data_IF_120156825685
#
_entry.id   IF_120156825685
#
_cell.length_a   1.000
_cell.length_b   1.000
_cell.length_c   1.000
_cell.angle_alpha   90.00
_cell.angle_beta   90.00
_cell.angle_gamma   90.00
#
_symmetry.space_group_name_H-M   'P 1'
#
loop_
_entity.id
_entity.type
_entity.pdbx_description
1 polymer ?
#
# COMPACT_ATOMS: atom_id res chain seq x y z
N UNK A 1 -17.20 13.32 -36.47
CA UNK A 1 -17.56 12.82 -34.81
C UNK A 1 -17.01 12.22 -33.76
N UNK A 2 -16.00 11.60 -34.04
CA UNK A 2 -15.35 10.38 -33.34
C UNK A 2 -14.21 10.85 -32.04
N UNK A 3 -14.06 12.35 -32.40
CA UNK A 3 -12.72 12.95 -31.26
C UNK A 3 -13.05 12.35 -29.71
N UNK A 4 -14.62 12.04 -28.85
CA UNK A 4 -14.61 12.12 -27.71
C UNK A 4 -15.00 10.99 -27.37
N UNK A 5 -14.49 9.96 -28.52
CA UNK A 5 -14.82 8.04 -27.86
C UNK A 5 -12.98 7.98 -27.98
N UNK A 6 -12.35 8.59 -28.57
CA UNK A 6 -11.13 8.27 -28.50
C UNK A 6 -10.25 8.68 -27.26
N UNK A 7 -10.87 10.10 -26.93
CA UNK A 7 -10.07 10.71 -26.01
C UNK A 7 -10.31 10.18 -24.25
N UNK A 8 -11.72 9.87 -24.46
CA UNK A 8 -12.33 8.94 -23.34
C UNK A 8 -11.26 7.68 -22.64
N UNK A 9 -11.09 7.14 -24.64
CA UNK A 9 -10.44 5.75 -24.23
C UNK A 9 -8.62 5.89 -23.97
N UNK A 10 -8.13 6.88 -24.43
CA UNK A 10 -7.02 7.27 -24.11
C UNK A 10 -6.46 7.79 -22.41
N UNK A 11 -7.81 8.80 -22.03
CA UNK A 11 -7.92 9.02 -20.53
C UNK A 11 -7.90 7.51 -19.45
N UNK A 12 -8.84 6.68 -19.98
CA UNK A 12 -9.04 5.80 -19.01
C UNK A 12 -7.53 5.21 -19.13
N UNK A 13 -7.13 4.72 -20.24
CA UNK A 13 -5.44 3.86 -20.47
C UNK A 13 -4.44 4.63 -19.71
N UNK A 14 -4.60 6.02 -19.98
CA UNK A 14 -3.34 6.74 -19.01
C UNK A 14 -4.05 6.95 -17.56
N UNK A 15 -4.80 6.80 -17.10
CA UNK A 15 -5.57 6.68 -15.54
C UNK A 15 -5.18 5.14 -14.89
N UNK A 16 -5.67 4.15 -15.84
CA UNK A 16 -5.46 2.55 -15.83
C UNK A 16 -3.43 2.54 -15.58
N UNK A 17 -2.77 3.04 -16.49
CA UNK A 17 -1.09 2.68 -16.33
C UNK A 17 -0.41 3.78 -15.27
N UNK A 18 -1.28 4.45 -14.54
CA UNK A 18 -0.75 4.55 -13.34
C UNK A 18 -0.80 3.27 -11.81
N UNK A 19 -1.75 2.72 -12.09
CA UNK A 19 -1.47 1.58 -11.46
C UNK A 19 -0.67 0.54 -12.21
N UNK A 20 0.24 0.73 -12.94
CA UNK A 20 1.53 0.20 -13.05
C UNK A 20 2.82 0.51 -12.53
N UNK A 21 2.37 2.02 -12.30
CA UNK A 21 3.84 3.02 -11.48
C UNK A 21 3.36 2.79 -9.83
N UNK A 22 2.32 3.07 -9.71
CA UNK A 22 1.88 3.42 -8.15
C UNK A 22 3.13 2.43 -7.27
N UNK A 23 2.54 1.22 -7.62
CA UNK A 23 3.12 0.23 -6.89
C UNK A 23 4.75 -0.47 -6.47
N UNK A 24 5.59 0.11 -8.15
CA UNK A 24 6.56 -0.42 -8.19
C UNK A 24 7.91 0.80 -7.79
N UNK A 25 7.22 2.10 -8.01
CA UNK A 25 7.73 3.03 -7.39
C UNK A 25 8.21 3.36 -5.91
N UNK A 26 6.38 2.80 -5.16
CA UNK A 26 6.59 2.43 -3.88
C UNK A 26 7.64 1.79 -2.97
N UNK A 27 7.80 0.88 -3.82
CA UNK A 27 8.47 -0.64 -3.66
C UNK A 27 9.88 -0.41 -3.93
N UNK A 28 10.05 0.00 -4.94
CA UNK A 28 11.36 0.65 -4.84
C UNK A 28 12.30 1.81 -3.56
N UNK A 29 11.69 2.78 -3.80
CA UNK A 29 11.73 4.00 -2.72
C UNK A 29 11.88 3.27 -1.20
N UNK A 30 11.08 2.46 -0.95
CA UNK A 30 11.14 2.03 0.60
C UNK A 30 12.60 1.45 0.74
N UNK A 31 12.74 0.18 -0.62
CA UNK A 31 13.63 -0.40 -0.61
C UNK A 31 14.88 0.13 -0.52
N UNK A 32 14.94 1.26 -1.04
CA UNK A 32 16.47 1.56 -1.11
C UNK A 32 16.58 2.99 0.36
N UNK A 33 15.40 3.21 0.49
CA UNK A 33 15.31 4.26 1.78
C UNK A 33 15.58 3.27 3.10
N UNK A 34 15.21 1.81 2.80
CA UNK A 34 15.23 0.65 4.03
C UNK A 34 17.17 0.61 4.06
N UNK A 35 17.91 0.61 2.85
CA UNK A 35 18.97 -0.34 2.91
C UNK A 35 20.34 1.02 2.98
N UNK A 36 19.48 2.52 3.13
CA UNK A 36 20.49 3.69 3.57
C UNK A 36 19.83 4.28 5.14
N UNK A 37 19.15 3.60 6.04
CA UNK A 37 18.51 4.81 6.94
C UNK A 37 19.42 4.99 7.95
N UNK A 38 20.24 3.75 7.92
CA UNK A 38 21.28 3.81 9.01
C UNK A 38 21.38 3.10 10.65
N UNK A 39 21.62 3.47 11.39
CA UNK A 39 21.55 2.97 12.65
C UNK A 39 20.24 2.62 13.40
N UNK A 40 20.20 1.53 13.72
CA UNK A 40 18.84 1.06 14.85
C UNK A 40 17.60 0.75 13.81
N UNK A 41 17.60 0.95 12.32
CA UNK A 41 16.84 0.43 11.19
C UNK A 41 16.93 -1.15 11.19
N UNK A 42 16.19 -1.72 10.80
CA UNK A 42 16.14 -3.16 10.31
C UNK A 42 14.75 -3.08 9.39
N UNK A 43 14.49 -3.65 8.31
CA UNK A 43 14.30 -3.82 7.36
C UNK A 43 13.29 -4.87 7.63
N UNK A 44 13.78 -5.68 8.69
CA UNK A 44 13.15 -6.54 8.72
C UNK A 44 12.07 -6.47 10.47
N UNK A 45 12.64 -5.23 11.24
CA UNK A 45 12.06 -5.44 12.45
C UNK A 45 10.85 -4.33 12.03
N UNK A 46 11.24 -3.30 11.25
CA UNK A 46 10.51 -2.03 11.63
C UNK A 46 9.79 -1.91 10.47
N UNK A 47 8.15 -1.50 10.59
CA UNK A 47 7.66 -1.14 9.60
C UNK A 47 8.23 -0.12 8.50
N UNK A 48 7.65 0.27 7.39
CA UNK A 48 7.95 0.87 6.20
C UNK A 48 7.32 2.11 6.86
N UNK A 49 6.41 2.33 7.40
CA UNK A 49 6.21 3.79 7.48
C UNK A 49 7.05 4.68 8.71
N UNK A 50 8.02 3.31 9.50
CA UNK A 50 9.07 4.06 10.11
C UNK A 50 10.47 4.76 9.39
N UNK A 51 10.07 4.40 7.95
CA UNK A 51 11.14 5.07 7.56
C UNK A 51 11.04 6.83 7.68
N UNK A 52 9.52 7.08 7.75
CA UNK A 52 9.46 8.63 7.54
C UNK A 52 9.99 9.57 9.17
N UNK A 53 10.48 8.58 9.94
CA UNK A 53 11.01 9.23 10.95
C UNK A 53 12.06 9.56 10.85
N UNK A 54 12.58 10.54 11.56
CA UNK A 54 14.19 11.46 11.97
C UNK A 54 14.83 11.77 10.43
N UNK A 55 15.98 12.03 9.95
CA UNK A 55 16.76 12.68 9.18
C UNK A 55 16.59 11.66 7.79
N UNK A 56 15.76 12.33 6.77
CA UNK A 56 15.21 11.26 5.51
C UNK A 56 14.04 11.30 5.19
N UNK A 57 13.39 11.33 6.56
CA UNK A 57 12.17 10.87 6.74
C UNK A 57 10.89 11.19 5.33
N UNK A 58 11.55 13.18 5.14
CA UNK A 58 10.44 13.26 3.96
C UNK A 58 10.21 12.69 2.76
N UNK A 59 11.35 11.97 2.36
CA UNK A 59 11.33 11.07 1.32
C UNK A 59 10.70 10.04 1.23
N UNK A 60 10.17 8.99 2.30
CA UNK A 60 9.14 8.02 2.30
C UNK A 60 8.08 8.73 2.65
N UNK A 61 7.47 9.95 3.48
CA UNK A 61 6.61 10.93 2.98
C UNK A 61 6.28 11.34 1.76
N UNK A 62 6.59 11.65 0.98
CA UNK A 62 6.69 12.06 -0.34
C UNK A 62 6.11 10.66 -1.13
N UNK A 63 6.83 9.42 -0.96
CA UNK A 63 6.76 8.20 -1.44
C UNK A 63 5.13 7.72 -1.35
N UNK A 64 4.24 8.34 0.23
CA UNK A 64 3.25 8.15 0.95
C UNK A 64 2.55 8.75 -0.73
N UNK A 65 2.36 10.02 -0.32
CA UNK A 65 2.08 11.40 -1.51
C UNK A 65 1.45 11.03 -2.86
N UNK A 66 3.49 10.99 -3.56
CA UNK A 66 3.04 10.21 -4.98
C UNK A 66 2.16 8.97 -4.90
N UNK A 67 2.30 7.70 -4.34
CA UNK A 67 1.65 6.90 -4.34
C UNK A 67 0.01 6.51 -4.38
N UNK A 68 -0.17 7.63 -3.50
CA UNK A 68 -1.40 7.53 -3.22
C UNK A 68 -2.21 8.55 -4.58
N UNK A 69 -1.75 9.70 -4.73
CA UNK A 69 -2.15 11.02 -6.14
C UNK A 69 -2.40 9.63 -6.89
N UNK A 70 -1.35 8.62 -7.58
CA UNK A 70 -1.44 7.62 -8.66
C UNK A 70 -2.15 6.41 -8.24
N UNK A 71 -2.71 6.15 -7.04
CA UNK A 71 -3.63 5.62 -6.80
C UNK A 71 -4.96 5.98 -6.98
N UNK A 72 -5.32 6.95 -6.59
CA UNK A 72 -6.39 7.55 -6.94
C UNK A 72 -6.44 7.88 -8.51
N UNK A 73 -5.51 8.52 -9.09
CA UNK A 73 -5.37 8.29 -10.86
C UNK A 73 -6.22 6.95 -10.90
N UNK A 74 -5.12 5.57 -10.52
CA UNK A 74 -5.67 4.65 -11.11
C UNK A 74 -7.25 3.89 -10.62
N UNK A 75 -7.77 4.39 -9.36
CA UNK A 75 -9.11 4.18 -8.86
C UNK A 75 -9.94 5.00 -9.91
N UNK A 76 -10.09 6.05 -10.43
CA UNK A 76 -10.56 6.61 -11.37
C UNK A 76 -10.93 5.40 -12.91
N UNK A 77 -9.45 5.36 -13.20
CA UNK A 77 -9.61 4.32 -14.55
C UNK A 77 -10.29 3.11 -14.68
N UNK A 78 -9.97 2.39 -13.14
CA UNK A 78 -10.79 1.28 -12.64
C UNK A 78 -12.16 1.90 -12.52
N UNK A 79 -12.49 2.66 -12.39
CA UNK A 79 -14.09 3.18 -12.22
C UNK A 79 -14.88 3.26 -13.68
N UNK A 80 -14.18 3.91 -14.46
CA UNK A 80 -14.15 4.12 -16.35
C UNK A 80 -14.44 2.89 -16.35
N UNK A 81 -13.77 1.50 -16.16
CA UNK A 81 -13.41 0.15 -16.87
C UNK A 81 -15.00 -0.62 -16.26
N UNK A 82 -16.03 0.26 -15.59
CA UNK A 82 -16.84 -0.33 -14.91
C UNK A 82 -16.75 -1.09 -13.74
N UNK A 83 -15.70 -1.30 -12.89
CA UNK A 83 -15.68 -2.11 -11.91
C UNK A 83 -15.94 -1.13 -10.66
N UNK A 84 -17.03 -0.53 -10.52
CA UNK A 84 -17.64 0.78 -9.56
C UNK A 84 -16.83 0.03 -8.04
N UNK A 85 -17.42 -0.82 -7.35
CA UNK A 85 -17.20 -1.54 -5.82
C UNK A 85 -15.47 -1.40 -5.42
N UNK A 86 -14.72 -2.59 -6.66
CA UNK A 86 -13.31 -2.06 -6.31
C UNK A 86 -12.28 -0.88 -6.76
N UNK A 87 -13.40 0.19 -7.46
CA UNK A 87 -12.77 1.54 -7.80
C UNK A 87 -13.01 2.47 -6.19
N UNK A 88 -13.68 2.25 -5.87
CA UNK A 88 -14.05 2.52 -4.33
C UNK A 88 -13.12 2.00 -2.75
N UNK A 89 -12.87 0.94 -3.24
CA UNK A 89 -11.85 0.14 -2.22
C UNK A 89 -10.47 0.84 -2.40
N UNK A 90 -10.07 0.86 -3.60
CA UNK A 90 -8.95 1.15 -3.94
C UNK A 90 -8.66 2.93 -4.12
N UNK A 91 -9.66 3.39 -4.08
CA UNK A 91 -9.61 5.00 -3.70
C UNK A 91 -9.53 5.46 -2.07
N UNK A 92 -10.27 4.02 -1.25
CA UNK A 92 -9.81 4.03 -0.08
C UNK A 92 -8.11 3.93 0.52
N UNK A 93 -7.92 2.98 -0.46
CA UNK A 93 -6.27 2.69 -0.75
C UNK A 93 -5.12 4.02 -0.61
N UNK A 94 -5.91 4.51 -1.53
CA UNK A 94 -5.27 5.89 -2.58
C UNK A 94 -5.57 6.92 -0.74
N UNK A 95 -6.22 7.50 -0.58
CA UNK A 95 -6.57 8.14 0.71
C UNK A 95 -6.00 8.02 2.14
N UNK A 96 -5.99 6.61 1.95
CA UNK A 96 -4.99 6.08 3.08
C UNK A 96 -3.35 6.63 3.24
N UNK A 97 -2.99 6.42 1.74
CA UNK A 97 -1.93 6.31 1.45
C UNK A 97 -1.45 8.34 1.62
N UNK A 98 -2.63 8.79 1.08
CA UNK A 98 -2.03 10.35 1.44
C UNK A 98 -2.36 10.66 3.36
N UNK A 99 -3.13 10.46 3.56
CA UNK A 99 -3.23 10.56 5.02
C UNK A 99 -2.07 10.05 5.97
N UNK A 100 -1.58 8.44 5.50
CA UNK A 100 -0.10 8.21 5.99
C UNK A 100 1.10 9.42 5.46
N UNK A 101 0.99 9.81 4.81
CA UNK A 101 1.64 11.04 4.31
C UNK A 101 1.94 12.30 5.09
N UNK A 102 0.42 12.49 5.17
CA UNK A 102 0.49 13.95 5.54
C UNK A 102 0.80 13.59 7.58
N UNK A 103 0.29 12.44 8.29
CA UNK A 103 0.61 12.27 9.36
C UNK A 103 1.28 11.51 9.61
N UNK A 104 2.96 11.76 10.19
CA UNK A 104 3.96 11.36 10.29
C UNK A 104 3.68 10.10 11.82
N UNK A 105 3.84 8.61 11.25
CA UNK A 105 3.93 8.16 12.11
C UNK A 105 4.28 8.06 13.57
N UNK A 106 3.80 7.42 14.44
CA UNK A 106 4.51 7.15 16.01
C UNK A 106 5.64 6.08 15.82
N UNK A 107 6.91 6.43 16.73
CA UNK A 107 8.09 5.46 16.90
C UNK A 107 7.44 4.10 17.49
N UNK A 108 7.77 3.03 17.32
CA UNK A 108 7.35 1.30 17.58
C UNK A 108 8.71 0.64 17.23
N UNK A 109 8.40 -0.52 18.01
CA UNK A 109 9.56 -1.58 18.55
C UNK A 109 10.98 -0.90 18.47
N UNK A 110 11.19 0.13 19.30
CA UNK A 110 12.68 0.70 19.56
C UNK A 110 13.19 1.68 18.10
N UNK A 111 12.73 2.28 17.16
CA UNK A 111 13.18 2.79 16.24
C UNK A 111 12.57 4.02 16.51
N UNK A 112 13.33 5.38 16.55
CA UNK A 112 14.52 5.12 16.42
C UNK A 112 14.68 4.83 17.22
N UNK A 113 16.52 4.30 17.90
CA UNK A 113 17.20 4.16 19.26
C UNK A 113 16.71 5.06 19.88
N UNK A 114 16.12 4.29 21.11
CA UNK A 114 15.83 5.27 22.47
C UNK A 114 14.49 4.97 22.94
N UNK A 115 13.54 4.92 21.73
CA UNK A 115 12.14 4.95 21.56
C UNK A 115 11.28 3.63 22.28
N UNK A 116 10.47 3.67 22.92
CA UNK A 116 9.48 2.94 23.48
C UNK A 116 9.48 1.60 21.85
N UNK A 117 9.04 0.45 23.21
CA UNK A 117 9.03 -0.98 22.14
C UNK A 117 7.51 -1.04 21.70
N UNK A 118 6.32 -0.40 22.59
CA UNK A 118 5.40 -0.42 21.51
C UNK A 118 5.10 1.17 21.39
N UNK A 119 4.06 1.63 20.59
CA UNK A 119 3.73 3.00 19.79
C UNK A 119 3.08 3.38 21.19
N UNK A 120 3.90 4.85 22.05
CA UNK A 120 2.98 6.15 22.56
C UNK A 120 2.11 7.06 22.05
N UNK A 121 0.59 6.28 21.17
CA UNK A 121 0.13 6.92 20.69
C UNK A 121 -0.05 8.78 20.67
N UNK A 122 0.93 9.21 19.62
CA UNK A 122 0.55 11.20 19.68
C UNK A 122 -0.61 11.14 18.46
N UNK A 123 -1.28 12.24 18.46
CA UNK A 123 -2.87 12.28 17.72
C UNK A 123 -2.15 11.91 16.01
N UNK A 124 -0.81 12.81 15.86
CA UNK A 124 -0.12 12.04 14.44
C UNK A 124 -0.13 10.71 14.31
N UNK A 125 0.45 10.14 14.94
CA UNK A 125 0.39 8.70 14.92
C UNK A 125 -1.07 7.77 14.85
N UNK A 126 -1.70 8.07 16.42
CA UNK A 126 -2.92 7.97 15.34
C UNK A 126 -3.58 8.27 14.88
N UNK A 127 -3.81 9.37 13.88
CA UNK A 127 -4.37 9.46 12.48
C UNK A 127 -3.55 8.87 11.40
N UNK A 128 -1.96 8.75 11.50
CA UNK A 128 -1.43 7.49 10.85
C UNK A 128 -1.91 6.38 10.19
N UNK A 129 -1.76 5.90 11.61
CA UNK A 129 -2.54 4.44 11.77
C UNK A 129 -4.22 4.14 11.35
N UNK A 130 -5.09 5.35 11.74
CA UNK A 130 -6.69 5.52 11.78
C UNK A 130 -6.80 5.78 10.13
N UNK A 131 -5.74 6.17 9.23
CA UNK A 131 -5.92 6.07 8.08
C UNK A 131 -5.84 4.89 7.06
N UNK A 132 -4.40 4.30 7.86
CA UNK A 132 -3.45 3.38 7.28
C UNK A 132 -4.08 2.07 7.34
N UNK A 133 -5.26 1.82 8.67
CA UNK A 133 -5.59 0.14 9.11
C UNK A 133 -6.78 0.07 7.92
N UNK A 134 -7.69 0.79 7.86
CA UNK A 134 -8.75 0.52 6.58
C UNK A 134 -8.45 0.74 5.26
N UNK A 135 -7.16 1.27 5.02
CA UNK A 135 -6.55 1.42 3.55
C UNK A 135 -6.42 0.26 3.52
N UNK A 136 -5.96 -1.03 4.61
CA UNK A 136 -4.83 -2.00 4.28
C UNK A 136 -6.11 -2.97 4.00
N UNK A 137 -7.22 -2.28 5.01
CA UNK A 137 -8.54 -3.77 4.49
C UNK A 137 -9.07 -3.33 3.48
N UNK A 138 -9.25 -2.30 2.92
CA UNK A 138 -9.97 -1.89 1.72
C UNK A 138 -9.17 -2.70 0.26
N UNK A 139 -7.93 -2.83 0.18
CA UNK A 139 -7.37 -3.36 -0.62
C UNK A 139 -7.01 -5.09 -0.47
N UNK A 140 -7.30 -5.37 1.11
CA UNK A 140 -7.54 -6.79 1.03
C UNK A 140 -9.15 -7.02 0.39
N UNK A 141 -10.00 -6.44 0.73
CA UNK A 141 -11.42 -6.71 0.11
C UNK A 141 -11.40 -6.24 -1.43
N UNK A 142 -10.56 -5.18 -2.17
CA UNK A 142 -10.61 -5.47 -3.35
C UNK A 142 -10.27 -6.46 -4.17
N UNK A 143 -8.84 -7.11 -3.55
CA UNK A 143 -8.65 -8.43 -4.20
C UNK A 143 -9.37 -9.77 -4.41
N UNK A 144 -10.66 -9.59 -3.39
CA UNK A 144 -11.69 -10.86 -3.39
C UNK A 144 -12.80 -10.53 -4.65
N UNK A 145 -13.40 -8.48 -4.47
CA UNK A 145 -14.18 -8.25 -4.96
C UNK A 145 -13.94 -8.46 -6.74
N UNK A 146 -12.91 -7.93 -6.79
CA UNK A 146 -12.47 -7.92 -8.04
C UNK A 146 -11.66 -9.36 -8.98
N UNK A 147 -11.71 -10.05 -8.16
CA UNK A 147 -11.47 -11.50 -8.79
C UNK A 147 -12.53 -11.76 -9.44
N UNK A 148 -13.70 -11.98 -9.12
CA UNK A 148 -14.80 -12.32 -10.00
C UNK A 148 -15.13 -11.94 -11.11
N UNK A 149 -15.83 -12.88 -12.19
CA UNK A 149 -15.78 -12.64 -13.77
C UNK A 149 -14.73 -12.69 -14.53
N UNK A 150 -13.60 -13.30 -14.27
CA UNK A 150 -12.33 -13.19 -15.07
C UNK A 150 -11.44 -14.46 -15.66
N UNK A 151 -12.10 -15.47 -15.36
CA UNK A 151 -12.04 -16.94 -15.32
C UNK A 151 -11.35 -17.53 -13.93
N UNK A 152 -10.96 -18.59 -13.66
CA UNK A 152 -10.26 -19.59 -13.12
C UNK A 152 -8.82 -19.04 -12.53
N UNK A 153 -7.90 -18.25 -13.44
CA UNK A 153 -6.90 -18.38 -13.38
C UNK A 153 -6.78 -17.26 -12.79
N UNK A 154 -7.16 -16.34 -12.73
CA UNK A 154 -7.84 -14.60 -12.10
C UNK A 154 -8.30 -14.86 -11.02
N UNK A 155 -8.72 -15.75 -10.69
CA UNK A 155 -9.95 -15.82 -9.28
C UNK A 155 -8.58 -16.37 -7.99
N UNK A 156 -8.14 -17.64 -8.74
CA UNK A 156 -6.94 -18.34 -7.71
C UNK A 156 -5.90 -17.09 -7.28
N UNK A 157 -5.35 -16.60 -8.35
CA UNK A 157 -4.30 -15.45 -8.33
C UNK A 157 -4.81 -14.53 -7.05
N UNK A 158 -6.04 -13.93 -7.68
CA UNK A 158 -6.20 -12.83 -6.52
C UNK A 158 -6.96 -13.35 -5.23
N UNK A 159 -7.82 -14.42 -4.84
CA UNK A 159 -7.54 -15.25 -3.75
C UNK A 159 -6.57 -15.49 -2.88
N UNK A 160 -5.42 -16.08 -3.78
CA UNK A 160 -4.10 -16.34 -2.69
C UNK A 160 -3.43 -15.61 -2.29
N UNK A 161 -3.37 -14.09 -3.24
CA UNK A 161 -3.04 -13.07 -2.90
C UNK A 161 -3.75 -11.99 -1.91
N UNK A 162 -4.75 -12.31 -2.17
CA UNK A 162 -5.83 -11.42 -0.55
C UNK A 162 -5.44 -12.09 0.81
N UNK A 163 -5.49 -13.76 0.44
CA UNK A 163 -5.20 -14.61 1.67
C UNK A 163 -3.54 -14.22 2.28
N UNK A 164 -2.41 -13.96 1.23
CA UNK A 164 -0.93 -13.78 1.59
C UNK A 164 -1.07 -12.60 2.42
N UNK A 165 -1.66 -11.76 1.42
CA UNK A 165 -1.81 -10.27 2.00
C UNK A 165 -2.45 -10.16 3.53
N UNK A 166 -3.59 -10.73 3.85
CA UNK A 166 -3.83 -10.50 5.01
C UNK A 166 -3.29 -11.53 6.13
N UNK A 167 -3.15 -12.22 5.73
CA UNK A 167 -2.20 -13.56 7.12
C UNK A 167 -0.78 -12.32 6.80
N UNK A 168 0.26 -12.13 5.78
CA UNK A 168 1.38 -10.78 6.33
C UNK A 168 0.86 -9.99 6.94
N UNK A 169 -0.12 -8.94 6.89
CA UNK A 169 -0.61 -7.94 7.96
C UNK A 169 -1.27 -8.58 9.04
N UNK A 170 -1.52 -9.01 9.55
CA UNK A 170 -2.26 -9.90 11.24
C UNK A 170 -0.52 -10.19 11.83
N UNK A 171 0.26 -10.90 11.10
CA UNK A 171 1.60 -11.37 11.34
C UNK A 171 2.61 -10.32 11.70
N UNK A 172 2.50 -8.73 10.87
CA UNK A 172 2.87 -7.80 11.07
C UNK A 172 2.69 -7.02 12.38
N UNK A 173 1.52 -6.78 12.38
CA UNK A 173 0.36 -6.46 13.85
C UNK A 173 1.02 -6.78 14.62
N UNK A 174 0.84 -8.22 14.87
CA UNK A 174 1.26 -9.21 15.99
C UNK A 174 2.99 -8.55 16.57
N UNK A 175 3.93 -8.58 15.62
CA UNK A 175 4.97 -8.23 15.57
C UNK A 175 5.31 -6.58 16.03
N UNK A 176 4.56 -5.96 15.59
CA UNK A 176 4.53 -4.55 16.56
C UNK A 176 4.01 -4.24 17.41
N UNK A 177 2.52 -4.85 17.71
CA UNK A 177 2.64 -5.51 19.12
C UNK A 177 3.36 -6.29 20.04
N UNK A 178 3.96 -6.40 19.66
CA UNK A 178 5.25 -6.92 20.96
C UNK A 178 4.87 -8.59 20.83
N UNK A 179 4.66 -9.26 20.35
CA UNK A 179 4.60 -10.62 20.22
C UNK A 179 5.73 -11.25 20.32
N UNK A 180 5.88 -12.54 20.90
CA UNK A 180 7.28 -13.16 21.16
C UNK A 180 7.49 -13.67 19.81
N UNK A 181 8.90 -14.27 19.39
CA UNK A 181 8.96 -14.90 18.16
C UNK A 181 8.87 -13.39 16.95
N UNK A 182 7.82 -12.81 16.58
CA UNK A 182 7.22 -12.07 15.53
C UNK A 182 7.76 -10.53 15.52
N UNK A 183 8.77 -9.66 16.90
CA UNK A 183 9.21 -8.85 16.82
C UNK A 183 10.37 -8.58 15.89
N UNK A 184 11.28 -9.35 15.76
CA UNK A 184 12.30 -9.17 14.66
C UNK A 184 11.89 -9.01 13.48
N UNK A 185 10.76 -9.88 12.99
CA UNK A 185 9.82 -9.97 11.39
C UNK A 185 8.70 -9.30 11.55
N UNK A 186 8.66 -8.40 12.09
CA UNK A 186 7.37 -7.86 11.85
C UNK A 186 7.36 -6.89 10.89
N UNK A 187 8.20 -6.34 10.26
CA UNK A 187 8.93 -5.52 9.17
C UNK A 187 8.86 -6.51 7.94
N UNK A 188 9.56 -7.58 7.79
CA UNK A 188 9.21 -8.75 6.85
C UNK A 188 7.58 -8.89 6.14
N UNK A 189 7.69 -9.46 7.56
CA UNK A 189 5.63 -9.63 6.87
C UNK A 189 4.76 -8.04 6.24
N UNK A 190 5.24 -7.11 6.99
CA UNK A 190 4.35 -5.92 6.88
C UNK A 190 5.04 -5.35 5.19
N UNK A 191 5.95 -5.90 4.35
CA UNK A 191 7.01 -5.64 3.48
C UNK A 191 5.85 -6.96 2.52
N UNK A 192 6.15 -7.94 2.73
CA UNK A 192 5.45 -8.99 1.61
C UNK A 192 3.97 -8.65 1.48
N UNK A 193 2.98 -8.21 3.13
CA UNK A 193 1.88 -7.71 2.40
C UNK A 193 1.49 -6.68 1.87
N UNK A 194 2.69 -5.35 1.85
CA UNK A 194 2.82 -4.35 0.88
C UNK A 194 2.81 -4.59 -0.64
N UNK A 195 3.77 -5.79 -0.91
CA UNK A 195 4.31 -6.21 -2.07
C UNK A 195 3.24 -7.19 -2.94
N UNK A 196 2.52 -7.97 -2.07
CA UNK A 196 1.45 -8.73 -2.41
C UNK A 196 0.60 -7.73 -3.27
N UNK A 197 -0.12 -6.92 -1.80
CA UNK A 197 -1.06 -5.70 -2.28
C UNK A 197 -0.40 -5.19 -3.74
N UNK A 198 -0.02 -4.14 -3.87
CA UNK A 198 1.20 -3.28 -5.34
C UNK A 198 0.68 -4.37 -6.53
N UNK A 199 1.52 -5.46 -6.50
CA UNK A 199 1.51 -6.60 -7.29
C UNK A 199 0.09 -7.49 -7.74
N UNK A 200 -0.46 -7.12 -6.98
CA UNK A 200 -1.98 -7.13 -7.17
C UNK A 200 -2.71 -5.69 -8.35
N UNK A 201 -2.29 -4.88 -7.62
CA UNK A 201 -2.69 -3.74 -8.35
C UNK A 201 -2.31 -3.44 -9.75
N UNK A 202 -1.01 -4.30 -9.55
CA UNK A 202 -0.04 -3.90 -11.22
C UNK A 202 -0.63 -4.83 -11.94
N UNK A 203 -1.21 -5.97 -11.65
CA UNK A 203 -1.43 -7.24 -12.18
C UNK A 203 -3.31 -6.61 -12.80
N UNK A 204 -3.86 -5.99 -12.13
CA UNK A 204 -5.49 -5.24 -12.62
C UNK A 204 -4.79 -4.48 -13.13
N UNK A 205 -3.92 -3.35 -13.32
CA UNK A 205 -3.59 -2.56 -13.91
C UNK A 205 -3.30 -2.80 -15.37
N UNK A 206 -2.68 -4.18 -15.72
CA UNK A 206 -2.62 -4.78 -17.21
C UNK A 206 -3.35 -5.81 -17.62
N UNK A 207 -4.36 -6.00 -16.91
CA UNK A 207 -5.62 -6.67 -17.29
C UNK A 207 -6.46 -5.85 -17.65
N UNK A 208 -7.21 -4.59 -17.31
CA UNK A 208 -7.82 -4.25 -17.46
C UNK A 208 -7.71 -2.71 -18.34
N UNK A 209 -6.42 -2.80 -19.20
CA UNK A 209 -5.53 -1.82 -20.38
C UNK A 209 -5.64 -3.16 -21.31
N UNK A 210 -6.11 -4.67 -21.50
CA UNK A 210 -6.00 -5.44 -22.27
C UNK A 210 -6.94 -5.21 -22.73
N UNK A 211 -8.50 -5.16 -21.94
CA UNK A 211 -9.94 -5.62 -22.19
C UNK A 211 -10.00 -3.84 -23.28
#
# INVERSE_FOLDING_TARGET
MAAPVIERRTLTDRLLACGLIAGPLFVVVFMLESAFKGAGYSALRHPVSSLSLGAGGWVQVLNFLVAGVLTMAFALGVWRSGHRAGAVLIGVWGVGLLGAGVFTTDPVSGFPLGTPATSDYTTSGALHDGFSLPAFLALFVAQIVLSRGNGRRWLVYSLLSAMAYLVCFFLASAGFNQTAGLVAVGGLFQRLAVVVGWGFTVALAVRLRRT
#
